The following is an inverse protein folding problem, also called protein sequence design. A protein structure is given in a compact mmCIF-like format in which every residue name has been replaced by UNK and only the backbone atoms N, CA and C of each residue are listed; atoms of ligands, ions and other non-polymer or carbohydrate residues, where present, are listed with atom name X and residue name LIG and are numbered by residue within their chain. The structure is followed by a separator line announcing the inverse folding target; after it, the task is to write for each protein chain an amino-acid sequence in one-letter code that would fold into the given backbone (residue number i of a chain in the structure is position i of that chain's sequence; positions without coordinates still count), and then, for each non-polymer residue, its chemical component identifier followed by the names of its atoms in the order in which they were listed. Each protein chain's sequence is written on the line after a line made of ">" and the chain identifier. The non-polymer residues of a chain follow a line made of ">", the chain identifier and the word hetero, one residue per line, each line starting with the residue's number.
data_IF_032325142295
#
_entry.id   IF_032325142295
#
_cell.length_a   1.000
_cell.length_b   1.000
_cell.length_c   1.000
_cell.angle_alpha   90.00
_cell.angle_beta   90.00
_cell.angle_gamma   90.00
#
_symmetry.space_group_name_H-M   'P 1'
#
loop_
_entity.id
_entity.type
_entity.pdbx_description
1 polymer ?
#
# COMPACT_ATOMS: atom_id res chain seq x y z
N UNK A 1 2.48 -13.63 7.90
CA UNK A 1 3.54 -12.66 7.33
C UNK A 1 4.50 -11.60 8.81
N UNK A 2 5.33 -11.91 8.15
CA UNK A 2 6.18 -10.78 8.61
C UNK A 2 6.39 -9.45 8.49
N UNK A 3 5.67 -8.88 9.99
CA UNK A 3 5.77 -7.66 9.55
C UNK A 3 7.14 -7.48 10.42
N UNK A 4 7.88 -6.74 10.04
CA UNK A 4 9.28 -5.96 10.39
C UNK A 4 8.93 -5.18 11.56
N UNK A 5 7.82 -4.26 11.19
CA UNK A 5 7.81 -2.66 11.93
C UNK A 5 6.24 -2.65 11.47
N UNK A 6 6.06 -1.47 11.71
CA UNK A 6 4.66 -0.90 12.13
C UNK A 6 4.01 -0.27 11.06
N UNK A 7 5.04 0.02 9.55
CA UNK A 7 4.43 0.67 8.58
C UNK A 7 4.22 -0.28 7.29
N UNK A 8 3.53 -0.41 6.76
CA UNK A 8 3.55 -1.57 5.55
C UNK A 8 5.10 -1.53 4.63
N UNK A 9 4.96 -0.20 4.21
CA UNK A 9 7.07 -0.28 3.84
C UNK A 9 7.52 -1.36 4.51
N UNK A 10 7.82 -1.44 5.79
CA UNK A 10 8.49 -2.47 6.57
C UNK A 10 7.79 -4.18 6.50
N UNK A 11 6.72 -4.10 5.64
CA UNK A 11 6.81 -5.47 5.80
C UNK A 11 7.09 -6.40 4.53
N UNK A 12 6.95 -7.61 4.47
CA UNK A 12 7.03 -7.88 3.01
C UNK A 12 6.50 -8.09 2.06
N UNK A 13 5.06 -8.25 2.47
CA UNK A 13 3.92 -7.74 1.36
C UNK A 13 3.87 -6.51 0.90
N UNK A 14 4.14 -5.58 1.95
CA UNK A 14 3.93 -4.08 1.24
C UNK A 14 5.51 -3.49 0.07
N UNK A 15 7.09 -4.16 0.18
CA UNK A 15 7.69 -4.33 -0.61
C UNK A 15 7.15 -5.05 -1.72
N UNK A 16 6.79 -5.81 -1.31
CA UNK A 16 6.36 -6.73 -2.68
C UNK A 16 5.33 -5.67 -3.37
N UNK A 17 4.46 -5.27 -3.19
CA UNK A 17 3.58 -4.15 -3.49
C UNK A 17 4.14 -2.59 -4.05
N UNK A 18 4.84 -2.39 -3.31
CA UNK A 18 6.07 -1.09 -3.81
C UNK A 18 7.01 -1.22 -4.90
N UNK A 19 7.18 -2.88 -4.87
CA UNK A 19 7.94 -3.12 -5.98
C UNK A 19 6.88 -3.17 -7.65
N UNK A 20 5.97 -3.67 -7.60
CA UNK A 20 5.22 -3.54 -8.50
C UNK A 20 4.96 -2.18 -8.98
N UNK A 21 4.49 -1.00 -7.44
CA UNK A 21 4.56 0.69 -7.95
C UNK A 21 5.70 0.89 -8.81
N UNK A 22 7.14 0.75 -8.64
CA UNK A 22 8.29 1.03 -8.67
C UNK A 22 7.82 0.96 -10.58
N UNK A 23 8.19 -0.49 -10.81
CA UNK A 23 8.19 -1.06 -12.02
C UNK A 23 7.63 -0.65 -13.11
N UNK A 24 6.04 -0.72 -12.58
CA UNK A 24 5.14 -0.48 -13.79
C UNK A 24 4.14 1.06 -13.37
N UNK A 25 5.00 1.98 -12.90
CA UNK A 25 4.67 3.22 -12.59
C UNK A 25 5.60 4.05 -12.56
N UNK A 26 6.59 3.99 -12.10
CA UNK A 26 7.66 5.13 -11.72
C UNK A 26 8.83 4.92 -12.72
N UNK A 27 9.06 3.86 -12.84
CA UNK A 27 10.06 3.77 -14.25
C UNK A 27 9.39 3.94 -15.80
N UNK A 28 8.44 3.61 -15.99
CA UNK A 28 8.41 4.31 -17.05
C UNK A 28 8.42 5.74 -17.09
N UNK A 29 7.99 6.41 -15.82
CA UNK A 29 8.06 8.31 -15.95
C UNK A 29 9.53 8.85 -15.71
N UNK A 30 10.86 7.80 -15.38
CA UNK A 30 11.86 7.89 -14.58
C UNK A 30 11.62 8.95 -13.55
N UNK A 31 10.84 8.14 -12.50
CA UNK A 31 10.68 8.54 -11.26
C UNK A 31 10.27 10.13 -10.95
N UNK A 32 9.86 10.67 -12.34
CA UNK A 32 9.25 12.32 -12.14
C UNK A 32 8.13 12.39 -11.34
N UNK A 33 7.33 11.38 -11.18
CA UNK A 33 5.93 11.87 -10.22
C UNK A 33 5.41 10.76 -10.00
N UNK A 34 4.84 10.52 -8.75
CA UNK A 34 3.83 9.48 -8.17
C UNK A 34 2.69 9.96 -8.53
N UNK A 35 1.86 9.12 -8.97
CA UNK A 35 -0.03 8.94 -9.05
C UNK A 35 -0.17 8.16 -8.34
N UNK A 36 -1.08 8.75 -6.76
CA UNK A 36 -2.19 7.80 -6.23
C UNK A 36 -3.01 7.19 -6.58
N UNK A 37 -3.85 7.91 -7.66
CA UNK A 37 -5.55 7.44 -8.43
C UNK A 37 -4.55 6.14 -9.08
N UNK A 38 -3.29 5.98 -9.85
CA UNK A 38 -3.37 4.90 -11.01
C UNK A 38 -2.54 4.01 -10.03
N UNK A 39 -1.35 4.27 -8.72
CA UNK A 39 -1.30 2.97 -7.86
C UNK A 39 -2.60 2.36 -7.23
N UNK A 40 -3.65 2.87 -6.54
CA UNK A 40 -4.56 2.66 -6.48
C UNK A 40 -5.42 1.44 -7.13
N UNK A 41 -5.09 1.51 -8.77
CA UNK A 41 -5.82 1.22 -9.72
C UNK A 41 -4.87 -0.13 -10.20
N UNK A 42 -3.36 0.30 -10.29
CA UNK A 42 -2.58 -0.72 -10.48
C UNK A 42 -2.25 -2.14 -9.03
N UNK A 43 -2.48 -1.47 -8.24
CA UNK A 43 -2.54 -2.65 -7.34
C UNK A 43 -3.89 -3.54 -6.58
N UNK A 44 -4.90 -2.80 -7.12
CA UNK A 44 -6.39 -3.09 -7.41
C UNK A 44 -5.86 -4.45 -8.56
N UNK A 45 -5.70 -4.12 -9.78
CA UNK A 45 -5.50 -5.64 -10.56
C UNK A 45 -4.44 -6.39 -10.16
N UNK A 46 -3.08 -6.21 -9.60
CA UNK A 46 -2.27 -6.62 -9.07
C UNK A 46 -2.64 -7.85 -8.18
N UNK A 47 -4.05 -7.29 -7.57
CA UNK A 47 -4.09 -8.24 -6.68
C UNK A 47 -5.45 -9.22 -6.89
N UNK A 48 -6.14 -8.72 -7.68
CA UNK A 48 -6.94 -9.43 -8.72
C UNK A 48 -6.69 -10.57 -9.05
N UNK A 49 -5.19 -10.56 -10.08
CA UNK A 49 -4.41 -11.27 -11.26
C UNK A 49 -3.47 -11.67 -10.49
N UNK A 50 -3.11 -11.88 -8.88
CA UNK A 50 -2.48 -12.57 -7.96
C UNK A 50 -3.20 -13.84 -7.44
N UNK A 51 -4.87 -13.03 -6.92
CA UNK A 51 -5.54 -14.07 -6.49
C UNK A 51 -6.42 -15.20 -7.68
N UNK A 52 -5.94 -14.48 -8.70
CA UNK A 52 -6.50 -15.79 -9.78
C UNK A 52 -5.82 -16.52 -10.42
N UNK A 53 -4.06 -16.05 -10.24
CA UNK A 53 -3.09 -16.87 -10.56
C UNK A 53 -2.78 -18.15 -9.63
N UNK A 54 -2.63 -17.90 -8.23
CA UNK A 54 -2.62 -19.02 -7.09
C UNK A 54 -4.20 -19.72 -7.04
N UNK A 55 -5.58 -19.32 -7.89
CA UNK A 55 -6.44 -20.88 -8.09
C UNK A 55 -6.55 -21.15 -8.96
N UNK A 56 -5.55 -21.26 -10.00
CA UNK A 56 -5.37 -21.45 -11.37
C UNK A 56 -6.51 -23.28 -11.65
N UNK A 57 -6.81 -23.40 -12.17
CA UNK A 57 -7.60 -24.74 -11.96
C UNK A 57 -8.93 -25.25 -11.36
N UNK A 58 -9.23 -24.33 -10.64
CA UNK A 58 -10.17 -23.92 -9.85
C UNK A 58 -11.81 -23.33 -10.74
N UNK A 59 -12.94 -23.95 -10.64
CA UNK A 59 -14.05 -23.14 -11.05
C UNK A 59 -14.25 -21.78 -10.45
N UNK A 60 -15.44 -21.42 -11.51
CA UNK A 60 -15.42 -19.73 -11.20
C UNK A 60 -15.78 -19.48 -9.89
N UNK A 61 -17.00 -20.14 -9.36
CA UNK A 61 -17.44 -20.12 -8.15
C UNK A 61 -16.42 -20.37 -6.95
N UNK A 62 -15.74 -20.96 -6.91
CA UNK A 62 -14.34 -21.13 -6.16
C UNK A 62 -13.22 -19.95 -6.08
N UNK A 63 -13.26 -19.32 -7.57
CA UNK A 63 -12.26 -18.09 -7.59
C UNK A 63 -13.25 -17.09 -7.23
N UNK A 64 -14.53 -16.63 -7.48
CA UNK A 64 -15.72 -15.77 -6.73
C UNK A 64 -15.26 -15.96 -5.17
N UNK A 65 -15.33 -16.87 -4.38
CA UNK A 65 -15.02 -17.26 -3.11
C UNK A 65 -14.35 -16.73 -2.57
N UNK A 66 -12.79 -17.13 -3.43
CA UNK A 66 -11.64 -16.73 -2.56
C UNK A 66 -11.40 -15.31 -2.71
N UNK A 67 -11.51 -14.34 -4.00
CA UNK A 67 -11.52 -13.53 -4.44
C UNK A 67 -12.15 -12.45 -3.28
N UNK A 68 -13.63 -12.78 -3.26
CA UNK A 68 -14.52 -12.44 -1.64
C UNK A 68 -13.87 -12.31 -0.45
N UNK A 69 -12.83 -13.37 -0.11
CA UNK A 69 -12.28 -13.69 1.11
C UNK A 69 -11.15 -12.79 1.32
N UNK A 70 -9.75 -12.83 0.20
CA UNK A 70 -8.73 -12.54 0.12
C UNK A 70 -8.66 -10.65 -0.51
N UNK A 71 -9.37 -10.18 -1.23
CA UNK A 71 -9.53 -8.96 -1.89
C UNK A 71 -9.48 -7.88 -0.86
N UNK A 72 -10.67 -8.19 -0.21
CA UNK A 72 -10.50 -6.93 0.44
C UNK A 72 -9.41 -6.35 1.61
N UNK A 73 -9.09 -7.37 2.37
CA UNK A 73 -7.74 -7.55 3.12
C UNK A 73 -6.83 -6.95 2.33
N UNK A 74 -5.87 -7.55 1.13
CA UNK A 74 -5.30 -6.79 0.20
C UNK A 74 -5.24 -6.00 -0.23
N UNK A 75 -6.38 -5.22 -0.59
CA UNK A 75 -6.95 -4.19 -1.03
C UNK A 75 -6.18 -2.86 -0.12
N UNK A 76 -6.95 -3.47 1.38
CA UNK A 76 -6.58 -2.32 2.03
C UNK A 76 -5.27 -2.38 2.92
N UNK A 77 -4.34 -3.03 2.62
CA UNK A 77 -3.16 -3.37 3.12
C UNK A 77 -2.09 -2.07 1.62
N UNK A 78 -2.43 -2.16 0.38
CA UNK A 78 -2.22 -2.00 -0.57
C UNK A 78 -2.85 -0.52 -0.36
N UNK A 79 -3.88 -0.20 0.14
CA UNK A 79 -4.14 1.18 -0.04
C UNK A 79 -3.45 2.07 1.46
N UNK A 80 -3.28 1.60 2.24
CA UNK A 80 -2.33 1.76 3.68
C UNK A 80 -1.27 2.13 2.55
N UNK A 81 -0.09 1.27 2.15
CA UNK A 81 1.11 1.71 1.71
C UNK A 81 1.01 3.20 0.47
N UNK A 82 0.28 3.11 0.14
CA UNK A 82 0.05 4.19 -0.99
C UNK A 82 0.10 5.31 0.13
N UNK A 83 -1.13 5.41 1.15
CA UNK A 83 -1.27 6.41 1.79
C UNK A 83 0.36 6.62 2.64
N UNK A 84 1.05 5.54 3.58
CA UNK A 84 2.57 5.81 4.00
C UNK A 84 3.24 6.13 2.55
N UNK A 85 3.16 6.62 1.46
CA UNK A 85 4.16 6.82 0.25
C UNK A 85 3.58 8.79 0.31
N UNK A 86 2.45 8.65 0.39
CA UNK A 86 1.39 10.38 0.84
C UNK A 86 2.23 10.79 1.92
N UNK A 87 2.51 10.40 2.98
CA UNK A 87 2.40 11.17 4.01
C UNK A 87 3.70 11.18 4.56
N UNK A 88 4.99 10.07 3.77
CA UNK A 88 6.29 10.72 3.74
C UNK A 88 6.78 11.65 2.61
N UNK A 89 5.69 11.78 1.18
CA UNK A 89 6.00 13.23 0.65
C UNK A 89 5.29 14.36 1.57
N UNK A 90 4.33 13.96 2.03
CA UNK A 90 3.77 15.61 2.61
C UNK A 90 4.67 16.08 3.64
N UNK A 91 5.19 15.43 4.06
CA UNK A 91 6.13 15.22 5.32
C UNK A 91 7.53 15.76 5.53
N UNK A 92 8.24 15.65 4.26
CA UNK A 92 9.64 15.67 3.23
C UNK A 92 9.27 16.34 2.20
N UNK A 93 8.67 16.07 1.22
CA UNK A 93 8.69 16.89 0.08
C UNK A 93 9.33 15.90 -0.78
N UNK A 94 9.83 14.72 -0.37
CA UNK A 94 10.28 13.98 -0.94
C UNK A 94 9.72 12.38 -0.89
N UNK A 95 9.90 11.32 -1.93
CA UNK A 95 9.17 10.29 -1.72
C UNK A 95 10.37 9.37 -1.80
N UNK A 96 11.32 8.63 -1.40
CA UNK A 96 12.49 7.68 -1.24
C UNK A 96 11.61 6.28 -1.77
N UNK A 97 12.34 6.20 -2.50
CA UNK A 97 11.84 4.32 -3.43
C UNK A 97 13.18 3.41 -3.43
N UNK A 98 12.84 2.09 -3.96
CA UNK A 98 13.86 1.69 -4.39
C UNK A 98 14.12 0.81 -5.42
N UNK A 99 15.19 0.88 -6.11
CA UNK A 99 15.14 0.35 -7.77
C UNK A 99 15.54 -0.95 -7.89
N UNK A 100 15.53 -2.00 -8.08
CA UNK A 100 16.40 -3.18 -8.52
C UNK A 100 17.19 -3.14 -9.69
N UNK A 101 18.10 -3.28 -9.51
CA UNK A 101 19.11 -3.34 -10.85
C UNK A 101 19.76 -4.25 -11.25
N UNK A 102 19.46 -5.24 -11.79
CA UNK A 102 19.48 -6.98 -12.27
C UNK A 102 21.08 -6.58 -12.66
N UNK A 103 21.37 -6.00 -13.42
CA UNK A 103 22.91 -6.21 -13.86
C UNK A 103 23.94 -6.01 -12.52
N UNK A 104 23.87 -4.84 -11.83
CA UNK A 104 24.82 -5.13 -10.74
C UNK A 104 24.11 -5.89 -9.26
N UNK A 105 22.76 -6.06 -9.02
CA UNK A 105 22.51 -7.41 -8.48
C UNK A 105 22.38 -6.42 -7.20
N UNK A 106 21.80 -5.45 -7.09
CA UNK A 106 21.87 -4.10 -5.78
C UNK A 106 20.29 -3.26 -6.10
N UNK A 107 19.94 -3.15 -5.26
CA UNK A 107 18.80 -1.67 -4.73
C UNK A 107 19.84 -0.37 -5.22
N UNK A 108 19.28 -0.05 -5.83
CA UNK A 108 19.15 1.86 -5.93
C UNK A 108 18.17 3.08 -5.38
N UNK A 109 18.53 3.32 -4.81
CA UNK A 109 17.51 4.57 -3.86
C UNK A 109 17.71 5.22 -5.36
N UNK A 110 15.84 5.95 -4.98
CA UNK A 110 15.25 7.32 -6.20
C UNK A 110 14.52 8.10 -5.32
N UNK A 111 14.37 9.07 -5.72
CA UNK A 111 13.50 10.05 -5.43
C UNK A 111 12.38 10.48 -6.20
N UNK A 112 11.11 10.73 -5.92
CA UNK A 112 10.03 10.95 -6.46
C UNK A 112 9.86 12.21 -5.48
N UNK A 113 9.78 13.51 -6.19
CA UNK A 113 9.18 15.11 -5.63
C UNK A 113 8.28 15.24 -6.15
N UNK A 114 7.33 15.08 -6.88
CA UNK A 114 6.34 15.03 -6.87
C UNK A 114 5.13 14.28 -6.71
N UNK A 115 4.15 14.59 -6.58
CA UNK A 115 2.67 13.93 -6.29
C UNK A 115 1.45 14.43 -7.01
N UNK A 116 1.23 13.61 -7.81
CA UNK A 116 -0.39 14.00 -7.93
C UNK A 116 -1.39 12.76 -7.25
N UNK A 117 -2.30 13.72 -6.54
CA UNK A 117 -3.60 13.11 -5.38
C UNK A 117 -4.52 13.59 -6.17
N UNK A 118 -5.54 13.00 -6.30
CA UNK A 118 -7.18 13.53 -6.39
C UNK A 118 -7.61 13.01 -5.79
N UNK A 119 -8.78 14.27 -5.70
CA UNK A 119 -9.89 14.17 -4.38
C UNK A 119 -10.41 12.79 -3.95
N UNK A 120 -10.85 12.26 -5.28
CA UNK A 120 -11.18 11.08 -4.70
C UNK A 120 -10.03 9.64 -4.56
N UNK A 121 -8.61 10.05 -5.22
CA UNK A 121 -8.09 9.17 -4.57
C UNK A 121 -7.94 9.10 -2.97
N UNK A 122 -7.57 10.91 -2.75
CA UNK A 122 -7.68 10.78 -1.07
C UNK A 122 -8.71 10.41 -0.30
N UNK A 123 -10.08 10.16 -0.70
CA UNK A 123 -11.21 9.53 -0.22
C UNK A 123 -10.97 8.14 0.01
N UNK A 124 -10.17 7.53 -1.41
CA UNK A 124 -10.20 6.19 -0.68
C UNK A 124 -9.70 5.93 0.09
N UNK A 125 -8.29 6.59 0.48
CA UNK A 125 -7.18 6.41 1.05
C UNK A 125 -7.75 6.60 2.43
N UNK A 126 -8.28 8.08 2.75
CA UNK A 126 -8.71 8.03 4.08
C UNK A 126 -10.11 7.35 4.43
N UNK A 127 -11.06 6.92 3.87
CA UNK A 127 -11.57 5.60 4.10
C UNK A 127 -11.05 4.31 4.66
N UNK A 128 -10.07 4.23 3.78
CA UNK A 128 -9.68 2.92 4.00
C UNK A 128 -8.73 3.19 5.41
N UNK A 129 -8.06 4.34 5.98
CA UNK A 129 -7.30 4.63 7.10
C UNK A 129 -8.11 4.57 8.43
N UNK A 130 -9.29 5.41 8.12
CA UNK A 130 -10.76 5.19 9.48
C UNK A 130 -10.90 3.94 9.36
N UNK A 131 -10.96 3.34 8.43
CA UNK A 131 -11.55 2.08 8.47
C UNK A 131 -10.92 0.68 9.50
N UNK A 132 -9.99 0.82 9.31
CA UNK A 132 -8.82 0.05 10.06
C UNK A 132 -8.73 0.19 11.71
N UNK A 133 -9.03 1.43 11.80
CA UNK A 133 -8.92 1.45 13.29
C UNK A 133 -10.02 1.33 14.03
N UNK A 134 -11.01 0.52 13.74
CA UNK A 134 -12.21 -0.03 14.24
C UNK A 134 -11.42 -1.36 15.13
N UNK A 135 -11.75 -1.65 16.29
CA UNK A 135 -11.44 -2.84 17.02
C UNK A 135 -12.06 -4.27 16.29
N UNK A 136 -13.11 -3.94 15.69
CA UNK A 136 -13.69 -4.98 15.15
C UNK A 136 -12.64 -5.81 13.83
N UNK A 137 -12.05 -4.89 13.25
CA UNK A 137 -11.46 -4.67 11.75
C UNK A 137 -10.41 -5.74 12.27
N UNK A 138 -9.74 -6.79 10.76
CA UNK A 138 -8.94 -7.68 10.77
C UNK A 138 -7.55 -7.48 10.92
N UNK A 139 -7.41 -6.15 10.60
CA UNK A 139 -5.65 -5.65 10.59
C UNK A 139 -5.89 -5.09 11.93
N UNK A 140 -6.73 -4.63 12.91
CA UNK A 140 -6.31 -4.39 14.03
C UNK A 140 -6.22 -5.72 14.89
N UNK A 141 -7.28 -6.61 14.63
CA UNK A 141 -7.04 -7.64 15.53
C UNK A 141 -5.52 -8.52 15.23
N UNK A 142 -5.01 -8.19 13.77
CA UNK A 142 -3.61 -9.02 13.87
C UNK A 142 -2.65 -8.47 14.62
N UNK A 143 -2.41 -7.21 15.26
CA UNK A 143 -1.65 -6.93 16.16
C UNK A 143 -2.25 -7.41 17.68
N UNK A 144 -1.49 -8.62 17.62
CA UNK A 144 -1.06 -9.26 19.54
C UNK A 144 -1.18 -8.50 20.53
N UNK A 145 0.03 -7.83 20.30
CA UNK A 145 0.55 -7.07 21.36
C UNK A 145 -0.11 -5.58 21.69
N UNK A 146 -0.37 -5.50 22.53
CA UNK A 146 -1.15 -4.35 23.09
C UNK A 146 -0.15 -3.05 22.60
N UNK A 147 1.36 -3.24 23.40
CA UNK A 147 2.05 -2.03 23.05
C UNK A 147 1.99 -1.65 21.59
N UNK A 148 2.36 -2.42 20.83
CA UNK A 148 2.97 -2.30 19.21
C UNK A 148 1.48 -2.09 18.64
N UNK A 149 0.45 -2.15 19.37
CA UNK A 149 -1.02 -2.45 18.56
C UNK A 149 -1.21 -0.57 18.76
N UNK A 150 -0.84 0.34 19.85
CA UNK A 150 -0.78 1.45 20.19
C UNK A 150 0.11 1.93 19.46
N UNK A 151 1.46 1.82 18.84
CA UNK A 151 2.45 2.38 18.24
C UNK A 151 2.04 2.54 16.79
N UNK A 152 0.78 1.28 16.31
CA UNK A 152 0.92 0.98 14.90
C UNK A 152 -0.75 2.09 14.72
N UNK A 153 -1.80 2.05 15.75
CA UNK A 153 -2.80 3.07 15.68
C UNK A 153 -2.28 4.88 15.83
N UNK A 154 -1.22 4.56 16.78
CA UNK A 154 -0.57 6.26 16.22
C UNK A 154 -0.02 6.26 14.85
N UNK A 155 0.87 6.12 14.86
CA UNK A 155 1.10 6.02 12.71
C UNK A 155 -0.04 6.30 12.26
N UNK A 156 -1.31 5.44 12.53
CA UNK A 156 -2.27 5.45 11.09
C UNK A 156 -3.70 7.02 11.82
N UNK A 157 -3.29 7.08 12.90
CA UNK A 157 -3.48 7.85 13.05
C UNK A 157 -3.27 9.70 12.53
N UNK A 158 -1.77 9.77 12.63
CA UNK A 158 -0.77 10.67 11.95
C UNK A 158 -0.80 10.48 10.40
N UNK A 159 -1.13 8.92 9.90
CA UNK A 159 -1.20 9.30 8.38
C UNK A 159 -3.40 9.97 8.02
N UNK A 160 -3.79 9.51 8.40
CA UNK A 160 -5.06 10.26 9.08
C UNK A 160 -4.99 11.64 8.55
N UNK A 161 -4.64 12.61 9.98
CA UNK A 161 -4.46 13.70 9.96
C UNK A 161 -4.11 14.29 8.52
N UNK A 162 -2.76 13.66 8.28
CA UNK A 162 -2.10 14.08 7.40
C UNK A 162 -2.82 14.36 5.77
N UNK A 163 -3.50 12.86 5.79
CA UNK A 163 -4.25 13.14 3.90
C UNK A 163 -5.58 14.19 4.43
N UNK A 164 -6.12 14.32 5.71
CA UNK A 164 -7.21 15.33 6.18
C UNK A 164 -6.85 16.53 5.81
N UNK A 165 -5.93 17.17 5.83
CA UNK A 165 -4.83 18.05 5.94
C UNK A 165 -4.69 18.56 4.52
N UNK A 166 -4.39 17.80 3.56
CA UNK A 166 -4.31 17.75 2.10
C UNK A 166 -5.23 17.61 0.93
N UNK A 167 -6.22 17.07 1.56
CA UNK A 167 -8.00 17.00 1.00
C UNK A 167 -8.17 18.09 0.31
#
# INVERSE_FOLDING_TARGET
>A
MGAWGITMQESDYGLDLLSVIVEEQLKPVQFAYFDAAKAIELLRQYILEEIKNCNQGRSQKELAFYTELNFPREFTQATLLIAECLGEYYHTGDLVVYEYIEKACEFQERHVNQILATDEALSILLEEVQRVQDPSHEIYQSWIREETRQEWLTHIQALQETLETHR
#
